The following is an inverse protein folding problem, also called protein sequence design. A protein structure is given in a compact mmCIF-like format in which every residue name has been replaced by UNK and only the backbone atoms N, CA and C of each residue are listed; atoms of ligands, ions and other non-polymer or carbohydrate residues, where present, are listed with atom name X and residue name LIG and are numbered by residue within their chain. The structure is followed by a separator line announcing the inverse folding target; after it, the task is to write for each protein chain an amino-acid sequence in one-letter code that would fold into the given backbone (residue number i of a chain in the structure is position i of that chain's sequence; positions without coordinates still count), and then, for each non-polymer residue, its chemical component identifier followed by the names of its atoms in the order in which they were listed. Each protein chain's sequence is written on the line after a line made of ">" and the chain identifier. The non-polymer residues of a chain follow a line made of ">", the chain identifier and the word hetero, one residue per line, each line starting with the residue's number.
data_IF_955698661811
#
_entry.id   IF_955698661811
#
_cell.length_a   1.000
_cell.length_b   1.000
_cell.length_c   1.000
_cell.angle_alpha   90.00
_cell.angle_beta   90.00
_cell.angle_gamma   90.00
#
_symmetry.space_group_name_H-M   'P 1'
#
loop_
_entity.id
_entity.type
_entity.pdbx_description
1 polymer ?
#
# COMPACT_ATOMS: atom_id res chain seq x y z
N UNK A 1 16.39 1.09 3.34
CA UNK A 1 16.49 2.43 3.44
C UNK A 1 15.90 2.94 4.68
N UNK A 2 15.13 2.44 5.46
CA UNK A 2 15.01 2.48 7.23
C UNK A 2 16.34 3.11 7.92
N UNK A 3 17.31 2.08 7.42
CA UNK A 3 19.15 2.10 7.79
C UNK A 3 19.90 2.97 7.17
N UNK A 4 19.49 3.80 6.14
CA UNK A 4 20.02 4.65 5.62
C UNK A 4 19.55 6.41 5.89
N UNK A 5 18.18 6.29 6.67
CA UNK A 5 18.04 7.66 7.15
C UNK A 5 17.91 8.23 7.80
N UNK A 6 18.24 9.73 8.25
CA UNK A 6 18.47 10.05 9.36
C UNK A 6 16.95 10.29 10.64
N UNK A 7 16.98 10.27 11.50
CA UNK A 7 16.17 10.00 12.81
C UNK A 7 14.64 10.60 12.28
N UNK A 8 15.26 11.57 11.99
CA UNK A 8 14.12 12.82 11.94
C UNK A 8 13.09 13.11 10.68
N UNK A 9 13.90 12.12 9.58
CA UNK A 9 13.59 12.24 8.26
C UNK A 9 12.99 10.27 7.81
N UNK A 10 13.39 9.82 8.69
CA UNK A 10 12.92 8.23 8.26
C UNK A 10 11.82 7.90 7.57
N UNK A 11 10.48 8.40 8.46
CA UNK A 11 9.37 8.17 7.68
C UNK A 11 9.13 8.85 6.70
N UNK A 12 9.64 9.79 6.20
CA UNK A 12 9.06 10.49 4.94
C UNK A 12 9.83 10.36 3.85
N UNK A 13 10.68 9.69 4.17
CA UNK A 13 11.77 9.29 2.76
C UNK A 13 11.36 7.62 2.35
N UNK A 14 11.01 6.99 3.76
CA UNK A 14 10.09 5.82 2.95
C UNK A 14 8.48 5.82 2.67
N UNK A 15 8.14 6.29 3.36
CA UNK A 15 6.71 6.98 2.83
C UNK A 15 7.21 7.52 1.34
N UNK A 16 8.18 8.56 1.15
CA UNK A 16 7.99 9.08 -0.32
C UNK A 16 9.00 7.79 -1.08
N UNK A 17 9.31 6.93 -1.37
CA UNK A 17 9.81 5.35 -1.93
C UNK A 17 8.10 4.72 -2.48
N UNK A 18 7.60 4.41 -0.93
CA UNK A 18 6.56 4.04 -1.49
C UNK A 18 5.48 5.10 -1.83
N UNK A 19 5.20 6.37 -1.95
CA UNK A 19 4.28 7.08 -2.71
C UNK A 19 4.92 6.79 -3.99
N UNK A 20 5.73 6.96 -4.46
CA UNK A 20 6.28 6.28 -6.08
C UNK A 20 5.37 5.21 -6.97
N UNK A 21 4.08 4.44 -5.27
CA UNK A 21 3.51 3.84 -6.24
C UNK A 21 2.33 4.23 -6.91
N UNK A 22 1.99 5.55 -6.37
CA UNK A 22 1.05 6.11 -7.03
C UNK A 22 1.10 7.22 -8.39
N UNK A 23 2.52 7.69 -8.24
CA UNK A 23 3.15 7.94 -9.52
C UNK A 23 2.63 6.61 -10.49
N UNK A 24 3.24 5.48 -10.23
CA UNK A 24 2.65 4.63 -11.22
C UNK A 24 1.86 4.23 -11.77
N UNK A 25 0.66 4.55 -10.72
CA UNK A 25 -0.81 4.00 -11.15
C UNK A 25 -1.15 4.80 -12.24
N UNK A 26 -0.47 6.29 -12.00
CA UNK A 26 -1.22 7.68 -12.88
C UNK A 26 -0.82 6.90 -14.18
N UNK A 27 1.00 6.58 -14.13
CA UNK A 27 1.41 6.78 -15.35
C UNK A 27 1.10 5.04 -16.03
N UNK A 28 0.58 4.75 -15.25
CA UNK A 28 -0.21 2.95 -16.21
C UNK A 28 -1.20 3.31 -16.54
N UNK A 29 -2.64 4.04 -15.94
CA UNK A 29 -3.93 4.47 -16.62
C UNK A 29 -3.54 5.33 -17.72
N UNK A 30 -2.56 6.45 -17.52
CA UNK A 30 -2.39 7.28 -18.80
C UNK A 30 -1.83 6.96 -20.04
N UNK A 31 -1.23 5.99 -20.11
CA UNK A 31 -0.38 5.27 -20.85
C UNK A 31 -1.34 4.23 -21.96
N UNK A 32 -2.25 3.40 -20.89
CA UNK A 32 -3.69 2.67 -21.11
C UNK A 32 -4.33 3.82 -21.87
N UNK A 33 -4.89 4.83 -21.44
CA UNK A 33 -5.92 5.30 -22.11
C UNK A 33 -5.33 5.88 -22.92
N UNK A 34 -4.34 6.75 -23.26
CA UNK A 34 -3.75 7.26 -24.62
C UNK A 34 -3.37 6.21 -25.53
N UNK A 35 -2.91 5.03 -25.74
CA UNK A 35 -2.72 3.85 -26.64
C UNK A 35 -3.88 3.48 -26.96
N UNK A 36 -5.24 3.08 -25.95
CA UNK A 36 -6.41 2.53 -26.36
C UNK A 36 -7.09 3.44 -27.30
N UNK A 37 -7.10 4.95 -27.00
CA UNK A 37 -7.70 5.81 -27.62
C UNK A 37 -6.99 5.97 -29.07
N UNK A 38 -5.98 5.66 -29.39
CA UNK A 38 -5.10 6.04 -30.32
C UNK A 38 -5.29 4.50 -31.78
N UNK A 39 -5.17 3.43 -30.36
CA UNK A 39 -5.50 2.37 -31.50
C UNK A 39 -6.97 2.36 -31.93
N UNK A 40 -8.41 3.11 -31.19
CA UNK A 40 -9.84 3.00 -31.80
C UNK A 40 -9.68 4.33 -32.65
N UNK A 41 -9.05 5.21 -32.97
CA UNK A 41 -8.72 6.53 -33.72
C UNK A 41 -8.46 5.57 -35.06
N UNK A 42 -7.39 4.76 -35.28
CA UNK A 42 -6.95 4.02 -35.98
C UNK A 42 -7.15 2.65 -37.12
N UNK A 43 -8.45 2.18 -36.08
CA UNK A 43 -8.98 1.19 -35.96
C UNK A 43 -10.47 1.35 -35.67
N UNK A 44 -11.64 2.08 -36.28
CA UNK A 44 -12.86 1.95 -35.34
C UNK A 44 -13.25 0.71 -35.78
N UNK A 45 -14.32 0.22 -34.56
CA UNK A 45 -14.92 -0.92 -35.05
C UNK A 45 -15.96 -0.89 -34.36
N UNK A 46 -17.16 -1.20 -34.37
CA UNK A 46 -18.68 -1.13 -34.32
C UNK A 46 -18.95 -2.31 -32.88
N UNK A 47 -19.77 -2.02 -32.12
CA UNK A 47 -19.91 -2.93 -30.56
C UNK A 47 -20.10 -4.26 -30.36
N UNK A 48 -20.01 -4.76 -29.15
CA UNK A 48 -20.51 -6.54 -29.62
C UNK A 48 -21.57 -6.50 -29.65
N UNK A 49 -22.51 -5.98 -29.61
CA UNK A 49 -23.91 -6.28 -30.17
C UNK A 49 -24.27 -6.34 -31.24
N UNK A 50 -23.24 -5.81 -32.05
CA UNK A 50 -23.49 -5.72 -33.34
C UNK A 50 -22.56 -6.68 -34.18
N UNK A 51 -21.37 -6.77 -33.73
CA UNK A 51 -20.23 -7.81 -34.34
C UNK A 51 -19.87 -7.93 -33.75
N UNK A 52 -19.89 -9.74 -32.44
CA UNK A 52 -19.10 -10.28 -31.62
C UNK A 52 -17.24 -9.94 -32.33
N UNK A 53 -17.35 -10.47 -33.43
CA UNK A 53 -16.27 -11.28 -34.10
C UNK A 53 -15.22 -9.67 -34.55
N UNK A 54 -15.80 -8.73 -34.82
CA UNK A 54 -14.84 -7.43 -34.69
C UNK A 54 -14.58 -7.20 -33.92
N UNK A 55 -15.87 -6.97 -32.68
CA UNK A 55 -15.50 -6.06 -31.68
C UNK A 55 -14.19 -6.61 -30.55
N UNK A 56 -13.72 -8.21 -31.26
CA UNK A 56 -12.56 -8.28 -30.84
C UNK A 56 -11.65 -8.44 -31.46
N UNK A 57 -11.32 -7.59 -31.91
CA UNK A 57 -10.04 -6.94 -32.74
C UNK A 57 -8.95 -7.43 -32.49
N UNK A 58 -8.09 -8.21 -33.19
CA UNK A 58 -6.38 -8.47 -32.53
C UNK A 58 -5.43 -7.36 -32.44
N UNK A 59 -6.10 -6.08 -32.79
CA UNK A 59 -4.99 -5.09 -32.52
C UNK A 59 -5.31 -4.68 -30.95
N UNK A 60 -6.19 -4.95 -30.14
CA UNK A 60 -6.41 -5.08 -29.06
C UNK A 60 -5.54 -6.24 -28.15
N UNK A 61 -5.52 -7.11 -29.00
CA UNK A 61 -4.13 -8.20 -28.00
C UNK A 61 -2.81 -7.43 -28.05
N UNK A 62 -2.17 -6.98 -28.99
CA UNK A 62 -1.53 -5.79 -29.25
C UNK A 62 -1.43 -5.07 -27.78
N UNK A 63 -2.44 -4.23 -27.97
CA UNK A 63 -2.53 -3.02 -26.49
C UNK A 63 -2.15 -3.58 -25.10
N UNK A 64 -2.53 -4.90 -24.62
CA UNK A 64 -2.51 -5.05 -23.77
C UNK A 64 -1.22 -5.52 -23.38
N UNK A 65 -0.13 -5.80 -24.98
CA UNK A 65 1.11 -6.53 -24.40
C UNK A 65 2.35 -5.24 -24.66
N UNK A 66 1.74 -4.24 -25.37
CA UNK A 66 2.74 -2.89 -25.00
C UNK A 66 2.44 -2.47 -24.01
N UNK A 67 1.65 -1.97 -23.15
CA UNK A 67 1.24 -1.68 -22.02
C UNK A 67 1.97 -2.68 -20.80
N UNK A 68 2.56 -4.08 -21.13
CA UNK A 68 3.20 -4.45 -20.13
C UNK A 68 4.52 -4.44 -20.15
N UNK A 69 5.03 -4.65 -21.79
CA UNK A 69 6.51 -4.03 -22.18
C UNK A 69 6.99 -2.43 -21.65
N UNK A 70 6.10 -1.76 -21.26
CA UNK A 70 6.37 -0.57 -21.15
C UNK A 70 6.46 -0.59 -19.47
N UNK A 71 5.92 -1.05 -19.26
CA UNK A 71 5.84 -0.93 -17.46
C UNK A 71 7.15 -2.31 -16.96
N UNK A 72 7.99 -3.26 -17.96
CA UNK A 72 9.11 -3.65 -17.81
C UNK A 72 10.66 -2.12 -17.68
N UNK A 73 10.23 -1.56 -18.46
CA UNK A 73 11.26 -0.63 -18.60
C UNK A 73 11.69 0.13 -17.23
N UNK A 74 10.79 0.61 -16.39
CA UNK A 74 10.92 0.69 -14.82
C UNK A 74 12.14 -0.07 -13.87
N UNK A 75 11.56 -1.44 -14.46
CA UNK A 75 12.38 -2.56 -13.41
C UNK A 75 13.77 -2.36 -14.10
N UNK A 76 14.11 -2.83 -15.28
CA UNK A 76 15.34 -2.73 -15.63
C UNK A 76 16.08 -1.71 -15.65
N UNK A 77 15.54 -0.28 -14.93
CA UNK A 77 16.14 0.70 -14.61
C UNK A 77 16.59 0.77 -13.09
N UNK A 78 15.46 0.02 -12.35
CA UNK A 78 15.83 -0.05 -11.27
C UNK A 78 16.68 -1.31 -11.15
N UNK A 79 16.65 -2.06 -11.54
CA UNK A 79 18.07 -3.08 -11.50
C UNK A 79 19.12 -2.72 -11.47
N UNK A 80 19.44 -1.84 -12.80
CA UNK A 80 20.58 -1.18 -12.66
C UNK A 80 21.70 -0.24 -11.94
N UNK A 81 20.50 0.45 -11.09
CA UNK A 81 20.63 1.21 -10.04
C UNK A 81 20.67 0.41 -8.56
N UNK A 82 20.01 -0.56 -8.82
CA UNK A 82 20.63 -1.50 -7.78
C UNK A 82 21.92 -2.55 -7.55
N UNK A 83 22.30 -2.61 -8.92
CA UNK A 83 23.54 -3.50 -8.65
C UNK A 83 24.84 -2.31 -8.23
N UNK A 84 24.64 -0.86 -8.75
CA UNK A 84 25.60 0.03 -8.29
C UNK A 84 25.65 0.52 -6.61
N UNK A 85 24.58 0.12 -5.91
CA UNK A 85 24.54 0.88 -4.55
C UNK A 85 25.01 -0.31 -3.63
N UNK A 86 25.80 0.16 -2.77
CA UNK A 86 26.58 -0.44 -1.41
C UNK A 86 25.78 -0.91 -0.61
N UNK A 87 25.66 -1.74 0.10
CA UNK A 87 24.94 -2.73 1.57
C UNK A 87 25.07 -1.15 2.39
N UNK A 88 23.64 -2.03 3.30
CA UNK A 88 23.45 -0.98 4.68
C UNK A 88 24.59 -1.22 5.84
N UNK A 89 25.39 0.14 6.50
CA UNK A 89 26.35 0.29 7.28
C UNK A 89 25.98 -0.66 8.74
N UNK A 90 24.59 -0.42 9.39
CA UNK A 90 23.74 -0.93 9.77
C UNK A 90 23.82 -2.58 9.61
N UNK A 91 24.01 -3.31 8.90
CA UNK A 91 23.81 -4.46 8.90
C UNK A 91 25.31 -4.84 8.59
N UNK A 92 26.37 -4.53 8.18
CA UNK A 92 27.40 -4.34 7.66
C UNK A 92 28.39 -4.67 9.45
N UNK A 93 28.06 -3.71 10.22
CA UNK A 93 28.44 -3.15 11.56
C UNK A 93 28.03 -4.49 12.53
N UNK A 94 26.52 -4.66 12.35
CA UNK A 94 25.78 -5.54 13.62
C UNK A 94 25.25 -6.67 13.21
N UNK A 95 25.41 -7.46 12.12
CA UNK A 95 25.08 -8.49 11.66
C UNK A 95 26.01 -9.20 11.12
N UNK A 96 27.38 -8.63 9.58
CA UNK A 96 28.53 -8.93 9.63
C UNK A 96 29.39 -9.04 10.20
N UNK A 97 29.60 -7.73 11.28
CA UNK A 97 30.45 -7.85 12.28
C UNK A 97 31.90 -7.27 11.89
N UNK A 98 31.66 -6.24 10.85
CA UNK A 98 32.79 -5.87 10.02
C UNK A 98 32.75 -4.51 10.14
N UNK A 99 33.38 -3.78 11.64
CA UNK A 99 32.97 -2.55 11.58
C UNK A 99 33.92 -1.54 11.04
N UNK A 100 34.93 -1.89 10.25
CA UNK A 100 35.76 -1.29 9.33
C UNK A 100 35.43 -1.59 8.05
N UNK A 101 34.52 -2.38 7.74
CA UNK A 101 34.06 -2.09 6.35
C UNK A 101 32.40 -0.82 6.35
N UNK A 102 31.80 -1.19 7.73
CA UNK A 102 30.75 -0.46 7.93
C UNK A 102 30.52 1.04 7.99
N UNK A 103 31.91 1.08 8.71
CA UNK A 103 32.56 2.76 8.79
C UNK A 103 32.56 3.61 7.14
N UNK A 104 33.96 2.68 6.86
CA UNK A 104 33.72 2.90 4.97
C UNK A 104 32.35 3.23 3.96
N UNK A 105 31.64 2.04 4.28
CA UNK A 105 30.27 2.18 3.75
C UNK A 105 29.25 3.55 4.01
N UNK A 106 29.19 3.15 5.41
CA UNK A 106 28.41 5.01 6.22
C UNK A 106 29.36 6.03 5.81
N UNK A 107 30.75 5.93 5.69
CA UNK A 107 31.24 7.32 5.17
C UNK A 107 30.96 7.64 3.43
N UNK A 108 30.62 6.65 2.94
CA UNK A 108 29.91 6.65 1.35
C UNK A 108 28.63 7.47 1.35
N UNK A 109 28.00 7.10 2.59
CA UNK A 109 25.90 7.08 2.48
C UNK A 109 25.75 8.12 3.13
N UNK A 110 26.38 8.22 4.67
CA UNK A 110 25.92 8.90 5.64
C UNK A 110 27.15 10.48 6.35
N UNK A 111 27.33 11.17 6.44
CA UNK A 111 28.15 12.14 6.95
C UNK A 111 28.46 11.80 8.72
N UNK A 112 28.03 10.91 9.26
CA UNK A 112 27.87 10.57 10.39
C UNK A 112 28.97 9.40 11.01
N UNK A 113 29.80 9.59 11.12
CA UNK A 113 30.61 8.79 11.99
C UNK A 113 29.98 7.73 13.01
N UNK A 114 29.71 6.91 13.37
CA UNK A 114 29.36 6.08 14.49
C UNK A 114 30.28 5.54 15.04
N UNK A 115 30.72 6.27 16.27
CA UNK A 115 31.53 5.89 17.26
C UNK A 115 31.65 4.30 17.78
N UNK A 116 32.01 3.49 17.17
CA UNK A 116 31.61 1.61 17.34
C UNK A 116 32.15 1.50 18.98
N UNK A 117 31.25 1.67 19.35
CA UNK A 117 32.01 0.69 21.13
C UNK A 117 31.81 -0.44 20.53
N UNK A 118 33.00 -1.28 21.05
CA UNK A 118 32.91 -3.13 21.05
C UNK A 118 31.73 -3.40 21.96
N UNK A 119 32.09 -3.11 23.13
CA UNK A 119 31.17 -3.46 24.40
C UNK A 119 29.67 -3.36 24.57
N UNK A 120 29.48 -2.42 23.97
CA UNK A 120 28.05 -2.30 23.56
C UNK A 120 26.88 -3.43 22.47
N UNK A 121 28.37 -3.45 21.46
CA UNK A 121 27.24 -4.64 20.36
C UNK A 121 27.92 -5.99 20.73
N UNK A 122 28.51 -6.59 22.19
CA UNK A 122 28.90 -7.91 22.87
C UNK A 122 27.64 -7.34 23.10
N UNK A 123 27.33 -6.58 24.34
CA UNK A 123 26.04 -6.46 25.49
C UNK A 123 24.83 -6.69 24.56
N UNK A 124 24.86 -6.20 23.31
CA UNK A 124 23.41 -6.31 22.15
C UNK A 124 23.18 -6.95 21.76
N UNK A 125 24.40 -7.86 21.50
CA UNK A 125 24.27 -9.57 20.62
C UNK A 125 23.89 -10.77 22.00
N UNK A 126 24.16 -10.53 22.99
CA UNK A 126 23.72 -11.57 24.43
C UNK A 126 22.52 -11.04 24.57
N UNK A 127 21.79 -9.68 24.75
CA UNK A 127 20.72 -9.68 25.20
C UNK A 127 19.72 -9.78 24.54
N UNK A 128 20.13 -10.13 23.17
CA UNK A 128 18.91 -10.39 21.92
C UNK A 128 19.44 -12.02 21.52
N UNK A 129 19.46 -13.15 22.07
CA UNK A 129 20.16 -14.52 21.78
C UNK A 129 18.92 -15.24 22.29
N UNK A 130 17.87 -15.16 21.34
CA UNK A 130 16.31 -15.68 21.97
C UNK A 130 16.31 -16.46 19.65
N UNK A 131 15.58 -17.91 19.97
CA UNK A 131 15.36 -18.35 18.97
C UNK A 131 14.23 -17.63 18.35
N UNK A 132 14.00 -17.60 16.78
CA UNK A 132 12.86 -17.13 16.22
C UNK A 132 11.53 -18.03 16.94
N UNK A 133 10.50 -17.17 16.88
CA UNK A 133 9.29 -17.84 17.17
C UNK A 133 9.47 -18.59 18.89
N UNK A 134 10.11 -18.34 19.82
CA UNK A 134 10.44 -18.65 20.97
C UNK A 134 9.25 -17.67 21.72
N UNK A 135 8.83 -18.05 22.88
CA UNK A 135 8.26 -17.61 23.73
C UNK A 135 8.60 -16.02 24.21
N UNK A 136 9.83 -15.84 24.57
CA UNK A 136 10.34 -14.90 24.39
C UNK A 136 10.27 -13.08 23.11
N UNK A 137 10.25 -14.41 22.08
CA UNK A 137 10.10 -13.44 21.15
C UNK A 137 8.45 -13.39 20.80
N UNK A 138 7.32 -14.18 21.27
CA UNK A 138 6.07 -13.57 21.48
C UNK A 138 6.11 -12.55 22.39
N UNK A 139 6.31 -12.27 24.00
CA UNK A 139 6.16 -11.86 24.86
C UNK A 139 7.18 -10.46 24.35
N UNK A 140 8.13 -10.15 23.95
CA UNK A 140 8.84 -9.12 22.95
C UNK A 140 8.14 -8.14 22.02
N UNK A 141 7.75 -9.22 20.96
CA UNK A 141 7.30 -8.73 19.46
C UNK A 141 6.03 -9.40 18.97
N UNK A 142 5.02 -9.93 20.40
CA UNK A 142 3.89 -10.50 19.10
C UNK A 142 2.83 -9.31 19.29
N UNK A 143 2.79 -8.83 20.24
CA UNK A 143 1.75 -7.50 19.97
C UNK A 143 1.62 -6.58 18.95
N UNK A 144 3.45 -6.52 18.68
CA UNK A 144 3.49 -5.64 17.04
C UNK A 144 3.01 -6.42 15.54
N UNK A 145 3.46 -7.74 16.57
CA UNK A 145 3.18 -8.65 15.06
C UNK A 145 2.01 -8.56 15.03
N UNK A 146 1.19 -9.38 15.46
CA UNK A 146 -0.58 -9.29 15.01
C UNK A 146 -0.54 -7.83 14.96
N UNK A 147 -0.64 -6.73 14.88
CA UNK A 147 -1.02 -5.23 14.97
C UNK A 147 -0.79 -4.99 13.69
N UNK A 148 0.24 -5.34 13.11
CA UNK A 148 1.14 -5.03 12.08
C UNK A 148 0.43 -6.17 10.83
N UNK A 149 0.56 -7.51 11.44
CA UNK A 149 -0.16 -8.22 10.33
C UNK A 149 -1.77 -8.47 9.85
N UNK A 150 -2.59 -7.87 11.23
CA UNK A 150 -4.11 -8.05 11.34
C UNK A 150 -4.55 -6.61 10.39
N UNK A 151 -3.44 -5.37 10.57
CA UNK A 151 -4.00 -4.06 9.60
C UNK A 151 -3.49 -4.21 8.68
N UNK A 152 -2.44 -4.92 8.09
CA UNK A 152 -2.34 -5.12 6.68
C UNK A 152 -2.92 -5.99 6.43
N UNK A 153 -3.37 -7.19 6.72
CA UNK A 153 -4.67 -8.32 6.32
C UNK A 153 -5.69 -7.34 6.05
N UNK A 154 -6.26 -6.66 7.07
CA UNK A 154 -7.58 -6.08 6.55
C UNK A 154 -7.16 -4.82 5.52
N UNK A 155 -6.16 -4.60 5.11
CA UNK A 155 -6.43 -3.23 4.52
C UNK A 155 -6.53 -3.97 2.90
N UNK A 156 -5.59 -4.90 3.17
CA UNK A 156 -4.97 -5.60 1.64
C UNK A 156 -6.75 -6.58 1.42
N UNK A 157 -7.51 -6.83 2.06
CA UNK A 157 -8.87 -7.52 1.90
C UNK A 157 -9.43 -6.34 1.20
N UNK A 158 -9.66 -4.98 1.91
CA UNK A 158 -10.20 -3.49 1.40
C UNK A 158 -9.69 -3.34 -0.14
N UNK A 159 -8.34 -3.38 -0.05
CA UNK A 159 -7.97 -2.16 -0.92
C UNK A 159 -7.86 -3.61 -2.68
N UNK A 160 -8.46 -4.90 -2.48
CA UNK A 160 -8.88 -5.58 -3.86
C UNK A 160 -9.90 -5.09 -4.41
N UNK A 161 -10.76 -3.97 -3.77
CA UNK A 161 -11.80 -3.35 -4.22
C UNK A 161 -11.33 -2.46 -5.80
N UNK A 162 -10.06 -2.57 -6.03
CA UNK A 162 -9.68 -1.96 -7.07
C UNK A 162 -9.70 -3.12 -8.28
N UNK A 163 -10.31 -3.95 -8.06
CA UNK A 163 -10.32 -5.37 -9.08
C UNK A 163 -11.44 -5.78 -9.50
N UNK A 164 -12.44 -5.45 -8.46
CA UNK A 164 -14.12 -5.21 -8.66
C UNK A 164 -14.50 -3.27 -9.39
N UNK A 165 -13.34 -2.73 -9.13
CA UNK A 165 -13.65 -1.34 -9.54
C UNK A 165 -14.21 -0.96 -10.77
N UNK A 166 -13.95 -2.29 -12.16
CA UNK A 166 -14.70 -2.35 -13.20
C UNK A 166 -16.31 -2.40 -13.21
N UNK A 167 -16.19 -3.31 -12.36
CA UNK A 167 -18.08 -3.91 -11.82
C UNK A 167 -18.46 -2.45 -11.38
N UNK A 168 -18.32 -1.71 -10.27
CA UNK A 168 -18.93 -0.53 -9.45
C UNK A 168 -18.52 0.50 -10.64
N UNK A 169 -17.78 0.26 -11.44
CA UNK A 169 -17.90 1.67 -12.46
C UNK A 169 -19.32 1.11 -13.50
N UNK A 170 -18.96 0.27 -13.64
CA UNK A 170 -20.39 -0.36 -14.70
C UNK A 170 -22.09 0.03 -13.60
N UNK A 171 -21.44 -0.55 -12.52
CA UNK A 171 -23.24 -0.13 -11.48
C UNK A 171 -23.44 0.74 -11.45
N UNK A 172 -22.66 1.63 -11.39
CA UNK A 172 -22.67 3.13 -11.53
C UNK A 172 -22.90 4.19 -12.70
N UNK A 173 -23.22 3.45 -14.15
CA UNK A 173 -22.67 3.80 -15.56
C UNK A 173 -21.66 4.97 -15.45
N UNK A 174 -20.50 4.69 -14.88
CA UNK A 174 -19.55 4.93 -15.24
C UNK A 174 -18.49 5.42 -16.85
N UNK A 175 -18.72 3.43 -17.11
CA UNK A 175 -18.42 2.67 -18.04
C UNK A 175 -19.51 1.92 -18.40
N UNK A 176 -19.54 1.94 -20.26
CA UNK A 176 -20.72 1.33 -20.79
C UNK A 176 -20.90 -0.29 -20.51
N UNK A 177 -21.46 -0.47 -20.66
CA UNK A 177 -21.68 -2.08 -20.99
C UNK A 177 -20.95 -2.68 -22.00
N UNK A 178 -20.42 -4.14 -21.34
CA UNK A 178 -19.20 -5.13 -22.01
C UNK A 178 -20.14 -4.95 -23.88
N UNK A 179 -21.54 -5.77 -23.61
CA UNK A 179 -21.88 -5.84 -24.91
C UNK A 179 -22.56 -4.55 -26.37
N UNK A 180 -22.30 -3.26 -25.64
CA UNK A 180 -22.73 -2.09 -26.18
C UNK A 180 -21.20 -1.72 -27.00
N UNK A 181 -20.39 -1.69 -26.54
CA UNK A 181 -18.96 -1.05 -26.51
C UNK A 181 -18.38 -2.69 -27.25
N UNK A 182 -17.07 -2.06 -27.80
CA UNK A 182 -15.81 -2.80 -28.29
C UNK A 182 -14.59 -3.11 -27.18
N UNK A 183 -13.79 -4.54 -26.97
CA UNK A 183 -12.37 -4.52 -26.63
C UNK A 183 -11.64 -3.03 -26.05
N UNK A 184 -11.48 -2.27 -27.38
CA UNK A 184 -10.47 -1.33 -27.29
C UNK A 184 -11.38 0.19 -26.60
N UNK A 185 -12.33 0.66 -26.71
CA UNK A 185 -13.58 1.18 -26.15
C UNK A 185 -13.35 0.94 -24.28
N UNK A 186 -13.96 -0.26 -23.96
CA UNK A 186 -13.66 -1.28 -22.44
C UNK A 186 -12.50 -0.90 -21.95
N UNK A 187 -11.24 -0.82 -22.45
CA UNK A 187 -9.83 -0.38 -22.14
C UNK A 187 -10.02 1.17 -21.70
N UNK A 188 -10.45 1.59 -22.89
CA UNK A 188 -10.61 3.43 -22.80
C UNK A 188 -11.11 3.86 -21.83
N UNK A 189 -12.10 3.34 -21.60
CA UNK A 189 -12.93 4.03 -20.67
C UNK A 189 -12.86 4.05 -19.23
N UNK A 190 -12.55 2.22 -19.13
CA UNK A 190 -11.94 1.83 -17.52
C UNK A 190 -10.67 2.28 -17.39
N UNK A 191 -9.80 3.01 -18.27
CA UNK A 191 -8.48 3.41 -17.87
C UNK A 191 -8.59 4.94 -18.26
N UNK A 192 -9.36 5.48 -18.27
CA UNK A 192 -10.04 6.90 -17.88
C UNK A 192 -10.52 6.93 -16.37
N UNK A 193 -11.65 6.40 -16.33
CA UNK A 193 -12.27 6.44 -14.98
C UNK A 193 -11.14 6.04 -14.17
N UNK A 194 -10.40 4.99 -13.94
CA UNK A 194 -9.22 4.63 -12.67
C UNK A 194 -7.93 5.51 -12.98
N UNK A 195 -7.43 6.33 -14.09
CA UNK A 195 -7.00 7.47 -14.13
C UNK A 195 -7.34 9.02 -13.11
N UNK A 196 -8.89 9.29 -13.40
CA UNK A 196 -8.94 10.38 -12.86
C UNK A 196 -9.34 9.95 -11.15
N UNK A 197 -9.60 8.99 -10.77
CA UNK A 197 -9.55 8.60 -9.35
C UNK A 197 -8.36 8.32 -8.73
N UNK A 198 -7.47 7.78 -9.40
CA UNK A 198 -5.73 7.77 -9.63
C UNK A 198 -5.18 9.18 -9.19
N UNK A 199 -5.78 10.10 -10.16
CA UNK A 199 -4.91 11.38 -10.13
C UNK A 199 -5.51 12.15 -8.95
N UNK A 200 -6.83 12.10 -8.67
CA UNK A 200 -7.65 13.32 -7.33
C UNK A 200 -7.71 12.47 -6.35
N UNK A 201 -7.37 11.24 -6.08
CA UNK A 201 -7.77 9.97 -4.97
C UNK A 201 -6.44 9.76 -4.08
N UNK A 202 -5.74 8.96 -4.84
CA UNK A 202 -5.23 7.89 -4.47
C UNK A 202 -3.19 8.63 -4.48
N UNK A 203 -3.30 9.27 -5.31
CA UNK A 203 -2.00 10.04 -5.71
C UNK A 203 -1.57 11.20 -4.82
N UNK A 204 -2.27 12.09 -4.25
CA UNK A 204 -2.49 13.00 -3.25
C UNK A 204 -2.31 12.56 -2.01
N UNK A 205 -3.42 11.07 -2.21
CA UNK A 205 -3.27 10.82 -0.69
C UNK A 205 -1.41 10.18 -0.59
N UNK A 206 -1.04 9.22 -1.09
CA UNK A 206 -0.26 9.12 -0.83
C UNK A 206 0.96 10.48 -0.46
N UNK A 207 0.72 11.31 -1.18
CA UNK A 207 1.99 12.83 -0.94
C UNK A 207 1.74 13.35 0.05
N UNK A 208 0.27 13.75 0.35
CA UNK A 208 -0.34 14.29 1.99
C UNK A 208 0.61 13.30 2.76
N UNK A 209 0.40 11.74 3.10
CA UNK A 209 1.25 11.37 3.92
C UNK A 209 2.59 11.36 4.17
N UNK A 210 3.25 11.48 3.34
CA UNK A 210 4.59 11.82 2.97
C UNK A 210 5.04 13.57 3.83
N UNK A 211 4.51 14.38 3.67
CA UNK A 211 4.39 15.35 4.28
C UNK A 211 4.04 15.56 5.57
N UNK A 212 2.88 14.81 6.42
CA UNK A 212 2.26 14.88 7.54
C UNK A 212 2.90 13.67 8.38
N UNK A 213 3.41 12.85 7.99
CA UNK A 213 3.95 11.37 8.91
C UNK A 213 5.20 11.98 9.34
N UNK A 214 5.76 12.64 9.23
CA UNK A 214 6.69 13.09 10.77
C UNK A 214 5.94 13.93 11.65
N UNK A 215 5.00 15.13 11.39
CA UNK A 215 3.90 15.81 11.93
C UNK A 215 2.70 15.45 12.55
N UNK A 216 1.95 14.27 12.69
CA UNK A 216 1.21 13.77 12.70
C UNK A 216 1.32 12.70 13.52
N UNK A 217 2.70 11.81 12.75
CA UNK A 217 3.12 10.50 13.33
C UNK A 217 2.30 9.22 12.55
N UNK A 218 2.68 8.01 12.82
CA UNK A 218 1.95 7.06 11.99
C UNK A 218 1.10 6.42 12.68
N UNK A 219 0.68 6.30 13.51
CA UNK A 219 -0.52 5.62 14.64
C UNK A 219 -1.77 6.51 14.54
N UNK A 220 -1.55 8.18 14.39
CA UNK A 220 -2.68 8.77 14.13
C UNK A 220 -2.83 8.63 12.66
N UNK A 221 -2.06 8.64 11.63
CA UNK A 221 -2.62 8.48 10.39
C UNK A 221 -3.23 7.60 10.24
N UNK A 222 -2.69 6.45 10.62
CA UNK A 222 -3.57 4.67 10.52
C UNK A 222 -4.80 4.94 10.73
N UNK A 223 -5.25 5.18 12.17
CA UNK A 223 -6.48 5.69 13.18
C UNK A 223 -7.49 6.36 11.78
N UNK A 224 -6.71 7.82 11.44
CA UNK A 224 -7.57 8.35 10.67
C UNK A 224 -8.14 7.89 9.27
N UNK A 225 -7.02 7.31 8.76
CA UNK A 225 -7.39 6.40 7.77
C UNK A 225 -8.41 5.62 7.73
N UNK A 226 -8.28 4.60 8.38
CA UNK A 226 -9.16 3.24 8.38
C UNK A 226 -10.20 3.95 8.75
N UNK A 227 -10.90 5.14 9.96
CA UNK A 227 -12.02 5.79 10.29
C UNK A 227 -12.53 6.27 9.23
N UNK A 228 -12.04 7.32 8.52
CA UNK A 228 -12.64 8.28 7.16
C UNK A 228 -13.00 6.95 6.31
N UNK A 229 -11.87 6.20 5.78
CA UNK A 229 -12.66 5.47 4.92
C UNK A 229 -14.04 3.82 5.24
N UNK A 230 -13.85 3.96 6.91
CA UNK A 230 -15.32 3.66 7.05
C UNK A 230 -16.17 4.07 6.85
N UNK A 231 -16.65 5.99 7.45
CA UNK A 231 -17.52 6.30 7.14
C UNK A 231 -18.06 6.45 5.74
N UNK A 232 -16.94 7.10 5.10
CA UNK A 232 -17.37 6.92 3.49
C UNK A 232 -17.81 5.91 2.79
N UNK A 233 -17.53 4.48 3.25
CA UNK A 233 -17.93 3.48 3.00
C UNK A 233 -19.25 2.66 3.15
N UNK A 234 -19.61 3.66 4.46
CA UNK A 234 -20.60 3.43 5.36
C UNK A 234 -21.93 3.72 4.37
N UNK A 235 -21.59 5.18 3.98
CA UNK A 235 -22.32 6.51 3.28
C UNK A 235 -22.61 5.91 1.85
N UNK A 236 -21.18 5.18 1.35
CA UNK A 236 -21.74 4.66 -0.25
C UNK A 236 -22.57 3.42 -0.04
N UNK A 237 -22.48 2.41 0.84
CA UNK A 237 -23.34 1.37 1.14
C UNK A 237 -24.83 1.76 1.67
N UNK A 238 -25.00 2.24 2.47
CA UNK A 238 -26.10 2.74 2.94
C UNK A 238 -27.31 3.65 2.13
N UNK A 239 -26.74 4.73 1.26
CA UNK A 239 -27.54 5.12 0.36
C UNK A 239 -26.90 4.55 -1.11
N UNK A 240 -26.65 3.54 -1.52
CA UNK A 240 -26.35 3.43 -2.35
C UNK A 240 -26.81 3.66 -3.83
N UNK A 241 -28.46 3.25 -3.64
CA UNK A 241 -29.42 3.50 -4.73
C UNK A 241 -29.38 4.55 -5.36
N UNK A 242 -29.47 5.53 -3.78
CA UNK A 242 -30.01 6.83 -3.98
C UNK A 242 -28.57 7.64 -5.07
N UNK A 243 -27.31 7.43 -4.33
CA UNK A 243 -26.19 7.89 -5.25
C UNK A 243 -26.08 7.76 -6.65
N UNK A 244 -26.59 5.98 -6.66
CA UNK A 244 -26.38 5.73 -8.41
C UNK A 244 -27.22 5.95 -8.97
N UNK A 245 -28.34 5.97 -8.75
CA UNK A 245 -29.34 6.86 -9.42
C UNK A 245 -29.31 8.70 -9.72
N UNK A 246 -29.60 9.28 -8.83
CA UNK A 246 -30.21 10.38 -8.91
C UNK A 246 -28.83 11.26 -8.57
N UNK A 247 -27.57 10.35 -8.04
CA UNK A 247 -26.51 11.43 -7.39
C UNK A 247 -25.08 10.92 -7.68
N UNK A 248 -24.88 10.05 -9.09
CA UNK A 248 -23.31 9.72 -9.14
C UNK A 248 -22.30 10.78 -8.92
N UNK A 249 -22.46 12.08 -9.31
CA UNK A 249 -21.15 12.66 -9.13
C UNK A 249 -20.77 12.62 -7.66
N UNK A 250 -21.98 12.84 -6.61
CA UNK A 250 -21.10 12.37 -5.41
C UNK A 250 -21.08 11.34 -4.92
N UNK A 251 -21.95 10.05 -5.64
CA UNK A 251 -20.84 8.34 -5.40
C UNK A 251 -19.35 8.95 -5.85
N UNK A 252 -18.81 9.50 -7.37
CA UNK A 252 -17.45 9.17 -7.31
C UNK A 252 -16.76 10.38 -6.58
N UNK A 253 -17.48 11.25 -6.22
CA UNK A 253 -16.34 12.06 -4.93
C UNK A 253 -16.14 10.97 -3.25
N UNK A 254 -16.78 10.64 -3.06
CA UNK A 254 -17.37 9.99 -1.67
C UNK A 254 -16.14 8.77 -2.10
N UNK A 255 -16.49 7.86 -3.54
CA UNK A 255 -15.56 6.82 -3.91
C UNK A 255 -13.95 7.41 -3.78
N UNK A 256 -13.34 8.58 -4.57
CA UNK A 256 -12.61 9.28 -4.91
C UNK A 256 -12.08 8.93 -3.17
N UNK A 257 -12.70 9.89 -2.54
CA UNK A 257 -12.31 10.33 -1.05
C UNK A 257 -11.90 8.95 0.21
N UNK A 258 -12.75 7.69 -0.44
CA UNK A 258 -12.30 6.44 0.07
C UNK A 258 -10.72 5.97 -0.67
N UNK A 259 -10.75 6.16 -1.59
CA UNK A 259 -9.10 5.81 -2.10
C UNK A 259 -8.15 6.90 -1.73
N UNK A 260 -8.62 8.40 -1.50
CA UNK A 260 -7.78 9.51 -0.74
C UNK A 260 -7.41 8.79 0.58
N UNK A 261 -8.11 8.75 1.42
CA UNK A 261 -7.95 8.10 2.86
C UNK A 261 -7.36 6.57 3.23
N UNK A 262 -7.44 5.82 2.33
CA UNK A 262 -7.02 4.41 2.01
C UNK A 262 -5.36 4.45 1.77
N UNK A 263 -4.87 5.62 1.04
CA UNK A 263 -3.46 5.80 0.56
C UNK A 263 -2.89 7.41 1.32
N UNK A 264 -3.89 7.81 1.92
CA UNK A 264 -3.44 8.96 3.11
C UNK A 264 -3.46 8.43 4.22
N UNK A 265 -2.38 7.34 4.67
CA UNK A 265 -1.72 7.15 6.22
C UNK A 265 -1.80 5.13 5.80
N UNK A 266 -3.06 5.00 5.50
CA UNK A 266 -3.38 3.12 5.87
C UNK A 266 -1.73 2.65 4.61
N UNK A 267 -2.26 2.74 3.39
CA UNK A 267 -1.04 1.73 2.66
C UNK A 267 0.66 2.41 3.12
N UNK A 268 1.03 3.74 3.58
CA UNK A 268 2.06 3.82 3.61
C UNK A 268 2.06 3.08 5.09
N UNK A 269 1.39 3.45 6.22
CA UNK A 269 1.46 2.92 7.58
C UNK A 269 2.10 1.28 7.46
N UNK A 270 1.22 0.94 7.35
CA UNK A 270 1.45 -0.36 6.97
C UNK A 270 2.80 -1.38 6.44
N UNK A 271 3.48 -0.57 5.54
CA UNK A 271 4.72 -1.03 5.05
C UNK A 271 6.09 0.04 6.29
N UNK A 272 5.48 0.99 6.38
CA UNK A 272 6.45 1.72 7.50
C UNK A 272 6.75 1.05 9.05
N UNK A 273 5.55 0.82 9.70
CA UNK A 273 5.38 0.69 10.91
C UNK A 273 6.54 -0.82 11.11
N UNK A 274 5.58 -2.09 10.72
CA UNK A 274 6.85 -3.28 10.40
C UNK A 274 8.34 -2.64 10.48
N UNK A 275 8.70 -1.72 9.63
CA UNK A 275 10.24 -1.62 9.51
C UNK A 275 10.59 -0.79 10.25
N UNK A 276 10.10 -0.17 11.17
CA UNK A 276 10.52 0.70 12.24
C UNK A 276 10.15 0.25 13.76
N UNK A 277 9.10 -0.95 13.87
CA UNK A 277 8.68 -1.61 15.31
C UNK A 277 9.76 -2.95 15.30
N UNK A 278 10.24 -3.56 14.34
CA UNK A 278 10.91 -4.67 14.85
C UNK A 278 12.25 -4.80 15.09
N UNK A 279 13.55 -4.90 15.91
CA UNK A 279 14.58 -4.93 16.06
C UNK A 279 15.41 -5.59 14.79
N UNK A 280 16.87 -4.73 14.82
CA UNK A 280 17.43 -5.44 13.19
C UNK A 280 17.80 -6.51 13.02
N UNK A 281 17.62 -7.60 14.04
CA UNK A 281 17.89 -9.40 13.65
C UNK A 281 16.44 -9.65 12.98
N UNK A 282 15.44 -9.35 13.88
CA UNK A 282 13.88 -9.98 13.15
C UNK A 282 13.61 -9.66 12.62
N UNK A 283 13.42 -8.00 11.85
CA UNK A 283 12.93 -7.10 11.49
C UNK A 283 12.22 -7.61 9.55
N UNK A 284 13.57 -8.49 9.18
CA UNK A 284 13.00 -8.79 7.61
C UNK A 284 12.49 -9.93 7.98
N UNK A 285 12.07 -10.98 8.64
CA UNK A 285 11.09 -12.35 9.35
C UNK A 285 9.72 -11.39 9.53
N UNK A 286 9.38 -10.45 10.45
CA UNK A 286 8.42 -10.09 11.16
C UNK A 286 8.03 -9.28 9.89
N UNK A 287 8.44 -7.86 8.98
CA UNK A 287 8.26 -7.46 7.83
C UNK A 287 7.57 -8.37 6.89
N UNK A 288 8.26 -9.85 6.66
CA UNK A 288 7.61 -10.77 5.33
C UNK A 288 6.59 -11.13 6.03
N UNK A 289 6.34 -11.63 7.38
CA UNK A 289 5.10 -12.05 7.98
C UNK A 289 3.88 -11.02 7.65
N UNK A 290 4.09 -9.47 8.02
CA UNK A 290 3.10 -9.16 7.80
C UNK A 290 2.91 -8.54 6.50
N UNK A 291 3.73 -9.15 5.63
CA UNK A 291 3.15 -8.69 3.93
C UNK A 291 3.22 -9.85 3.57
N UNK A 292 2.76 -11.01 3.76
CA UNK A 292 2.15 -12.23 4.05
C UNK A 292 0.90 -12.25 4.36
N UNK A 293 0.61 -11.96 5.28
CA UNK A 293 -0.48 -11.73 5.94
C UNK A 293 -1.45 -10.48 4.97
N UNK A 294 -0.80 -9.66 4.16
CA UNK A 294 -1.27 -8.63 3.53
C UNK A 294 -2.01 -9.07 2.41
N UNK A 295 -0.87 -10.12 1.61
CA UNK A 295 -1.24 -10.70 0.49
C UNK A 295 -2.27 -11.81 0.72
N UNK A 296 -2.61 -12.53 1.90
CA UNK A 296 -3.54 -13.25 2.10
C UNK A 296 -4.68 -12.88 1.88
N UNK A 297 -4.85 -11.70 2.76
CA UNK A 297 -6.35 -10.36 3.16
C UNK A 297 -6.43 -10.26 1.50
N UNK A 298 -5.28 -9.64 0.27
CA UNK A 298 -5.71 -9.03 -1.03
C UNK A 298 -6.33 -11.08 -1.35
N UNK A 299 -5.79 -12.21 -1.36
CA UNK A 299 -6.79 -13.39 -1.50
C UNK A 299 -7.90 -13.29 -1.43
N UNK A 300 -8.35 -13.54 -0.36
CA UNK A 300 -9.66 -13.05 0.44
C UNK A 300 -10.42 -11.86 0.13
N UNK A 301 -9.99 -10.86 -0.22
CA UNK A 301 -10.51 -9.56 -1.01
C UNK A 301 -11.14 -9.95 -2.21
N UNK A 302 -10.20 -10.93 -3.09
CA UNK A 302 -10.70 -10.90 -4.20
C UNK A 302 -11.88 -11.58 -4.57
N UNK A 303 -11.73 -12.71 -3.74
CA UNK A 303 -12.15 -13.68 -3.88
C UNK A 303 -13.86 -14.23 -3.35
N UNK A 304 -13.80 -13.22 -2.11
CA UNK A 304 -14.72 -12.84 -1.48
C UNK A 304 -14.86 -11.47 -1.91
N UNK A 305 -15.24 -10.86 -2.20
CA UNK A 305 -15.75 -9.63 -2.68
C UNK A 305 -16.26 -9.63 -4.21
N UNK A 306 -15.46 -10.45 -5.08
CA UNK A 306 -15.94 -10.41 -6.57
C UNK A 306 -17.23 -11.79 -6.34
N UNK A 307 -17.33 -12.41 -5.67
CA UNK A 307 -18.27 -13.36 -5.42
C UNK A 307 -19.64 -12.85 -5.13
N UNK A 308 -19.90 -11.22 -4.65
CA UNK A 308 -20.98 -10.82 -4.19
C UNK A 308 -20.80 -9.67 -5.53
N UNK A 309 -20.56 -9.39 -6.08
CA UNK A 309 -20.14 -8.05 -7.69
C UNK A 309 -20.55 -8.56 -8.82
N UNK A 310 -20.24 -10.44 -9.16
CA UNK A 310 -20.16 -10.41 -10.16
C UNK A 310 -21.71 -10.26 -11.05
N UNK A 311 -22.78 -10.43 -9.98
CA UNK A 311 -24.19 -11.36 -10.75
C UNK A 311 -24.53 -9.55 -10.77
N UNK A 312 -24.14 -8.30 -10.50
CA UNK A 312 -24.48 -6.53 -10.67
C UNK A 312 -25.05 -6.67 -9.73
N UNK A 313 -26.35 -7.25 -8.67
CA UNK A 313 -27.56 -7.30 -8.07
C UNK A 313 -26.63 -6.14 -7.06
N UNK A 314 -27.50 -5.00 -6.75
CA UNK A 314 -27.88 -4.28 -6.20
C UNK A 314 -27.57 -4.30 -4.36
N UNK A 315 -28.41 -5.35 -4.44
CA UNK A 315 -28.38 -5.96 -2.95
C UNK A 315 -27.25 -6.49 -2.38
N UNK A 316 -26.13 -7.54 -3.17
CA UNK A 316 -24.88 -7.91 -3.10
C UNK A 316 -23.80 -6.93 -3.07
N UNK A 317 -23.90 -5.93 -4.19
CA UNK A 317 -22.83 -5.14 -3.80
C UNK A 317 -22.98 -4.32 -2.82
N UNK A 318 -24.32 -3.74 -2.60
CA UNK A 318 -24.57 -3.25 -0.67
C UNK A 318 -23.93 -3.61 0.48
N UNK A 319 -24.31 -5.46 0.23
CA UNK A 319 -23.58 -6.32 1.02
C UNK A 319 -22.18 -6.01 1.60
N UNK A 320 -21.65 -6.06 0.21
CA UNK A 320 -19.97 -6.55 0.05
C UNK A 320 -19.61 -4.83 0.60
N UNK A 321 -20.14 -3.72 0.13
CA UNK A 321 -19.67 -2.33 0.79
C UNK A 321 -19.82 -2.70 2.31
N UNK A 322 -20.88 -2.76 2.98
CA UNK A 322 -21.29 -3.21 4.58
C UNK A 322 -20.19 -3.93 4.93
N UNK A 323 -19.80 -5.12 4.55
CA UNK A 323 -18.93 -6.06 4.95
C UNK A 323 -17.40 -5.50 4.87
N UNK A 324 -17.37 -4.91 4.05
CA UNK A 324 -16.22 -3.95 3.98
C UNK A 324 -15.79 -2.89 4.74
N UNK A 325 -16.72 -2.14 5.35
CA UNK A 325 -17.30 -0.85 6.36
C UNK A 325 -16.50 -1.73 7.81
N UNK A 326 -17.00 -2.97 7.70
CA UNK A 326 -17.07 -3.85 9.38
C UNK A 326 -15.29 -4.32 8.64
N UNK A 327 -14.90 -4.68 7.84
CA UNK A 327 -13.36 -5.06 7.66
C UNK A 327 -12.45 -4.01 8.39
N UNK A 328 -13.19 -2.32 8.24
CA UNK A 328 -12.22 -0.94 8.19
C UNK A 328 -12.26 -0.78 9.54
N UNK A 329 -13.39 -1.33 9.85
CA UNK A 329 -13.86 -0.64 11.49
C UNK A 329 -13.00 -1.82 12.31
N UNK A 330 -12.76 -3.40 12.16
CA UNK A 330 -11.91 -4.29 12.38
C UNK A 330 -10.33 -3.39 12.27
N UNK A 331 -9.77 -2.70 11.92
CA UNK A 331 -8.43 -2.45 11.29
C UNK A 331 -8.47 -1.32 12.24
N UNK A 332 -9.30 -0.47 12.31
CA UNK A 332 -9.19 0.48 13.33
C UNK A 332 -8.98 -0.10 14.57
N UNK A 333 -9.20 -1.12 15.28
CA UNK A 333 -9.47 -1.62 16.45
C UNK A 333 -8.40 -2.17 16.36
N UNK A 334 -7.82 -2.77 16.05
CA UNK A 334 -6.20 -3.59 15.66
C UNK A 334 -5.35 -2.51 15.81
N UNK A 335 -5.33 -1.25 14.97
CA UNK A 335 -4.39 -0.30 15.33
C UNK A 335 -4.02 0.36 16.57
N UNK A 336 -4.67 -0.01 17.50
CA UNK A 336 -4.47 0.19 19.28
C UNK A 336 -3.50 -1.08 19.55
N UNK A 337 -3.23 -1.97 18.58
CA UNK A 337 -2.13 -2.80 18.69
C UNK A 337 -0.99 -2.70 18.52
N UNK A 338 -0.54 -1.46 17.80
CA UNK A 338 0.47 -0.79 17.61
C UNK A 338 0.91 0.31 18.23
N UNK A 339 1.84 0.79 18.21
CA UNK A 339 2.56 2.21 19.15
C UNK A 339 2.73 3.10 17.93
N UNK A 340 3.17 4.38 18.20
CA UNK A 340 2.95 5.73 17.49
C UNK A 340 5.15 5.20 17.46
N UNK A 341 5.65 5.60 16.76
CA UNK A 341 7.03 5.09 16.45
C UNK A 341 8.08 6.81 16.17
N UNK A 342 7.25 7.89 15.86
CA UNK A 342 7.30 9.08 15.14
C UNK A 342 8.40 9.46 16.89
N UNK A 343 10.02 10.05 16.26
CA UNK A 343 10.87 10.91 16.88
C UNK A 343 11.52 9.84 17.98
N UNK A 344 10.88 8.57 18.00
CA UNK A 344 12.06 7.37 18.66
C UNK A 344 13.09 6.98 18.02
N UNK A 345 13.95 6.56 18.75
CA UNK A 345 14.66 5.85 17.98
C UNK A 345 15.05 4.31 17.92
N UNK A 346 15.46 3.61 17.12
CA UNK A 346 15.18 2.49 17.30
C UNK A 346 15.49 1.43 18.54
N UNK A 347 16.40 1.72 18.98
CA UNK A 347 16.81 1.37 20.19
C UNK A 347 15.89 1.44 21.46
N UNK A 348 15.41 2.65 21.38
CA UNK A 348 14.02 3.22 22.49
C UNK A 348 12.74 2.46 22.14
N UNK A 349 12.41 1.91 20.98
CA UNK A 349 11.60 1.43 21.03
C UNK A 349 11.53 0.15 20.90
N UNK A 350 13.18 -1.01 21.18
CA UNK A 350 13.25 -1.77 21.13
C UNK A 350 13.43 -2.00 23.02
N UNK A 351 13.57 -1.07 24.16
CA UNK A 351 14.01 -1.27 24.96
C UNK A 351 15.86 -1.51 25.13
N UNK A 352 16.30 -1.62 24.12
CA UNK A 352 17.76 -1.92 23.76
C UNK A 352 18.75 -0.12 24.26
N UNK A 353 18.45 0.34 24.99
CA UNK A 353 18.79 1.81 25.41
C UNK A 353 19.50 1.67 26.89
N UNK A 354 19.09 0.27 27.36
CA UNK A 354 19.96 0.07 28.85
C UNK A 354 18.88 1.12 29.69
N UNK A 355 17.85 1.51 29.45
CA UNK A 355 17.22 2.49 30.08
C UNK A 355 15.83 1.70 30.86
N UNK A 356 15.75 0.65 31.63
CA UNK A 356 14.86 0.33 32.04
C UNK A 356 14.09 0.97 33.13
N UNK A 357 12.81 2.01 33.05
CA UNK A 357 12.43 2.32 33.67
C UNK A 357 12.63 4.56 33.45
N UNK A 358 12.19 4.68 32.64
CA UNK A 358 11.00 5.79 32.90
C UNK A 358 10.25 6.57 32.16
N UNK A 359 8.88 6.24 32.89
CA UNK A 359 7.79 7.16 32.32
C UNK A 359 6.71 6.47 31.34
N UNK A 360 6.19 5.09 31.33
CA UNK A 360 4.93 4.77 30.76
C UNK A 360 4.38 5.88 31.14
N UNK A 361 3.79 6.96 30.65
CA UNK A 361 2.46 7.90 30.94
C UNK A 361 1.93 8.37 29.27
N UNK A 362 0.36 8.43 30.17
CA UNK A 362 -0.85 7.71 29.10
C UNK A 362 -0.47 8.84 27.57
#
# INVERSE_FOLDING_TARGET
>A
MSKYANKKTRGAFIAAVFAMQGVGIIFAGHVSMSLSALFLHLFPVPGFATNPIESTQRQADWLWRIVLMLGALPAIVTYYWRMKMPETGRYTALIAGNAKQATTDMGKVLEVEIQTEPNKIEEFKNNNNYPLLSAEFFSRHGRHLIGTTSTWFLLDAFYRQNLTQKDIFLAVYLTSEANEINALREVSETSRAMFIIALLGTFPGYWFTVVFIEKLGRYLIQLIGFFMMSVFMLILGAKYEYLKGENHRLFVALYGLTFFFSNFGLNITTFVLPAELFSTRVRSTCHALSAAAGKAGAVVGAFGVRSFTLDGDTEQIRAALLFLVFTNLLGFFCTFLVMETKGRSLEEILGEDGNKGEGRGP
#
